data_IF_038851452252
#
_entry.id   IF_038851452252
#
_cell.length_a   1.000
_cell.length_b   1.000
_cell.length_c   1.000
_cell.angle_alpha   90.00
_cell.angle_beta   90.00
_cell.angle_gamma   90.00
#
_symmetry.space_group_name_H-M   'P 1'
#
loop_
_entity.id
_entity.type
_entity.pdbx_description
1 polymer ?
#
# COMPACT_ATOMS: atom_id res chain seq x y z
N UNK A 1 -6.40 -0.33 -10.14
CA UNK A 1 -5.03 -0.92 -9.91
C UNK A 1 -3.79 0.48 -9.28
N UNK A 2 -2.81 -0.50 -8.95
CA UNK A 2 -1.97 0.54 -8.08
C UNK A 2 -0.62 0.09 -8.76
N UNK A 3 -0.27 0.81 -9.46
CA UNK A 3 1.31 0.26 -10.12
C UNK A 3 2.32 -0.40 -9.26
N UNK A 4 2.49 -1.76 -9.60
CA UNK A 4 3.34 -2.23 -8.63
C UNK A 4 2.97 -3.24 -7.09
N UNK A 5 1.47 -2.42 -6.83
CA UNK A 5 1.04 -3.94 -5.62
C UNK A 5 -0.15 -4.49 -6.63
N UNK A 6 -0.58 -5.25 -5.42
CA UNK A 6 -2.43 -5.89 -5.94
C UNK A 6 -2.95 -6.04 -4.62
N UNK A 7 -3.64 -4.95 -5.32
CA UNK A 7 -4.76 -3.94 -3.69
C UNK A 7 -5.40 -5.17 -3.35
N UNK A 8 -6.20 -5.83 -4.08
CA UNK A 8 -7.22 -7.29 -3.79
C UNK A 8 -6.60 -8.24 -3.06
N UNK A 9 -4.84 -8.13 -2.82
CA UNK A 9 -4.25 -9.43 -1.38
C UNK A 9 -3.77 -8.55 -0.89
N UNK A 10 -3.07 -7.13 -0.98
CA UNK A 10 -2.60 -6.09 -0.14
C UNK A 10 -3.72 -5.63 1.12
N UNK A 11 -4.86 -5.66 0.91
CA UNK A 11 -6.11 -4.69 1.62
C UNK A 11 -6.32 -6.29 2.55
N UNK A 12 -6.51 -6.89 2.73
CA UNK A 12 -7.02 -8.30 3.60
C UNK A 12 -5.64 -8.51 4.57
N UNK A 13 -4.40 -8.57 3.57
CA UNK A 13 -3.02 -8.63 4.93
C UNK A 13 -2.99 -7.37 5.55
N UNK A 14 -2.85 -6.05 5.08
CA UNK A 14 -2.92 -5.02 6.01
C UNK A 14 -3.69 -4.81 7.13
N UNK A 15 -5.07 -5.24 6.89
CA UNK A 15 -6.48 -5.77 7.51
C UNK A 15 -5.89 -6.59 8.73
N UNK A 16 -5.35 -7.71 8.67
CA UNK A 16 -4.90 -8.57 9.36
C UNK A 16 -4.10 -8.35 10.22
N UNK A 17 -2.57 -7.82 9.67
CA UNK A 17 -1.56 -7.12 10.23
C UNK A 17 -1.77 -6.06 11.06
N UNK A 18 -2.92 -5.15 11.09
CA UNK A 18 -3.00 -3.76 11.86
C UNK A 18 -4.55 -4.19 12.39
N UNK A 19 -4.92 -4.56 13.58
CA UNK A 19 -6.48 -4.86 13.86
C UNK A 19 -7.05 -3.58 13.54
N UNK A 20 -6.59 -2.43 13.94
CA UNK A 20 -7.28 -1.12 14.24
C UNK A 20 -7.14 -0.27 12.61
N UNK A 21 -6.77 -1.19 11.79
CA UNK A 21 -7.55 -0.68 10.32
C UNK A 21 -8.87 -0.93 9.82
N UNK A 22 -9.42 0.25 9.08
CA UNK A 22 -10.97 -0.08 8.99
C UNK A 22 -11.14 -0.07 7.22
N UNK A 23 -11.27 -1.16 6.97
CA UNK A 23 -11.88 -0.86 5.33
C UNK A 23 -13.27 0.03 4.88
N UNK A 24 -12.86 0.56 3.57
CA UNK A 24 -12.18 0.19 2.67
C UNK A 24 -10.70 0.41 2.48
N UNK A 25 -9.37 -0.06 1.96
CA UNK A 25 -8.26 1.15 1.66
C UNK A 25 -7.75 1.81 0.49
N UNK A 26 -7.75 2.60 0.35
CA UNK A 26 -6.96 3.59 -0.39
C UNK A 26 -5.64 3.53 -0.66
N UNK A 27 -5.01 3.48 -1.77
CA UNK A 27 -3.67 3.68 -2.36
C UNK A 27 -2.96 4.26 -3.42
N UNK A 28 -2.51 5.33 -2.74
CA UNK A 28 -1.30 6.26 -3.82
C UNK A 28 0.18 6.04 -4.04
N UNK A 29 0.09 5.73 -5.27
CA UNK A 29 1.71 6.23 -5.64
C UNK A 29 2.65 7.37 -5.31
N UNK A 30 3.80 7.42 -3.87
CA UNK A 30 4.46 8.65 -3.94
C UNK A 30 5.64 8.72 -4.82
N UNK A 31 5.65 9.26 -5.88
CA UNK A 31 6.63 9.46 -6.72
C UNK A 31 8.33 9.80 -6.62
N UNK A 32 8.45 9.37 -5.86
CA UNK A 32 9.61 9.43 -5.36
C UNK A 32 10.53 8.24 -5.43
N UNK A 33 11.96 8.47 -6.05
CA UNK A 33 13.02 7.06 -5.79
C UNK A 33 12.51 5.77 -6.84
N UNK A 34 13.79 5.01 -7.37
CA UNK A 34 13.78 4.04 -8.14
C UNK A 34 13.92 2.83 -7.48
N UNK A 35 14.59 3.14 -6.34
CA UNK A 35 15.15 2.09 -4.97
C UNK A 35 14.08 0.90 -4.51
N UNK A 36 12.96 2.24 -4.12
CA UNK A 36 12.03 1.50 -3.30
C UNK A 36 10.65 2.36 -4.22
N UNK A 37 9.69 1.32 -4.28
CA UNK A 37 8.06 1.94 -4.23
C UNK A 37 7.34 2.33 -3.13
N UNK A 38 7.01 3.84 -3.20
CA UNK A 38 6.13 3.91 -1.35
C UNK A 38 4.89 4.29 -1.92
N UNK A 39 4.08 3.83 -0.92
CA UNK A 39 2.72 4.10 -1.47
C UNK A 39 2.03 4.68 0.11
N UNK A 40 0.70 5.61 -0.13
CA UNK A 40 0.64 5.92 1.39
C UNK A 40 -0.70 4.77 1.30
N UNK A 41 -0.90 4.23 2.28
CA UNK A 41 -2.49 3.57 2.44
C UNK A 41 -3.14 3.95 3.41
N UNK A 42 -4.38 4.81 3.01
CA UNK A 42 -5.59 5.05 3.92
C UNK A 42 -6.56 4.40 4.14
N UNK A 43 -7.39 4.36 5.55
CA UNK A 43 -8.46 3.44 5.51
C UNK A 43 -9.55 4.66 5.36
N UNK A 44 -10.71 3.89 5.42
CA UNK A 44 -11.72 4.29 5.87
C UNK A 44 -12.06 5.16 6.68
N UNK A 45 -11.24 4.96 7.67
CA UNK A 45 -11.40 6.38 8.79
C UNK A 45 -10.61 7.30 8.83
N UNK A 46 -9.62 7.31 7.89
CA UNK A 46 -8.69 8.41 7.52
C UNK A 46 -6.97 8.07 7.90
N UNK A 47 -7.07 6.97 8.91
CA UNK A 47 -5.40 6.41 9.24
C UNK A 47 -4.83 6.30 8.26
N UNK A 48 -3.50 6.82 8.53
CA UNK A 48 -2.59 6.55 6.81
C UNK A 48 -1.30 5.98 7.79
N UNK A 49 -1.35 4.91 6.73
CA UNK A 49 0.34 4.28 6.83
C UNK A 49 1.07 4.37 5.36
N UNK A 50 2.60 3.90 5.74
CA UNK A 50 3.10 4.13 4.84
C UNK A 50 3.60 2.30 4.04
N UNK A 51 3.32 2.14 3.10
CA UNK A 51 4.00 0.88 2.39
C UNK A 51 4.82 0.93 1.40
N UNK A 52 6.26 0.17 1.71
CA UNK A 52 7.47 0.28 0.78
C UNK A 52 7.24 -0.93 0.89
N UNK A 53 8.25 -1.15 -0.74
CA UNK A 53 8.35 -2.41 -1.00
C UNK A 53 9.87 -2.39 -2.14
N UNK A 54 10.46 -2.88 -2.15
CA UNK A 54 11.19 -3.39 -3.51
C UNK A 54 10.98 -3.43 -4.46
N UNK A 55 11.48 -2.35 -5.97
CA UNK A 55 10.87 -2.05 -7.22
C UNK A 55 10.36 -3.31 -7.72
N UNK A 56 9.52 -3.44 -8.53
CA UNK A 56 9.28 -4.27 -9.64
C UNK A 56 10.78 -4.90 -10.34
N UNK A 57 11.08 -5.54 -9.97
CA UNK A 57 12.77 -6.47 -10.29
C UNK A 57 12.98 -6.23 -12.11
N UNK A 58 13.88 -5.38 -12.61
CA UNK A 58 14.02 -6.36 -14.16
C UNK A 58 14.48 -7.48 -14.43
N UNK A 59 13.15 -7.94 -15.43
CA UNK A 59 13.33 -8.96 -16.21
C UNK A 59 14.90 -8.99 -16.59
#
# INVERSE_FOLDING_TARGET
MTRGIDTARLEPWLIDAIPTASPPMTFDLVAAGGSNLTYLAVDGNGATWVVRRPPEGRR
#
